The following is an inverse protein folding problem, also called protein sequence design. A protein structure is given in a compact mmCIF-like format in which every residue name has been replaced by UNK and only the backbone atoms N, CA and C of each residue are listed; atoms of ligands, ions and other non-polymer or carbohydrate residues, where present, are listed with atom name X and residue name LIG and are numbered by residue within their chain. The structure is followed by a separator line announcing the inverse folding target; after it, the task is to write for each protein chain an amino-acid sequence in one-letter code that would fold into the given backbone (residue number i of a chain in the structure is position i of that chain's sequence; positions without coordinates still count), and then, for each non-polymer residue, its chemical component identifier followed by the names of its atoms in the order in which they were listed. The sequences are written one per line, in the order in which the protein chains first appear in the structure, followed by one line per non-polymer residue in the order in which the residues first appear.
data_IF_134770923762
#
_entry.id   IF_134770923762
#
_cell.length_a   1.000
_cell.length_b   1.000
_cell.length_c   1.000
_cell.angle_alpha   90.00
_cell.angle_beta   90.00
_cell.angle_gamma   90.00
#
_symmetry.space_group_name_H-M   'P 1'
#
loop_
_entity.id
_entity.type
_entity.pdbx_description
1 polymer ?
#
# COMPACT_ATOMS: atom_id res chain seq x y z
N UNK A 1 -29.21 -6.74 -1.59
CA UNK A 1 -28.02 -6.35 -2.18
C UNK A 1 -27.15 -4.61 -2.81
N UNK A 2 -28.30 -3.78 -2.66
CA UNK A 2 -28.30 -2.20 -2.75
C UNK A 2 -27.95 -1.97 -1.62
N UNK A 3 -28.78 -2.00 -0.67
CA UNK A 3 -28.47 -1.33 0.54
C UNK A 3 -27.32 -1.63 1.38
N UNK A 4 -26.69 -3.14 0.95
CA UNK A 4 -25.67 -3.78 1.68
C UNK A 4 -24.52 -3.20 0.94
N UNK A 5 -24.09 -2.64 -0.61
CA UNK A 5 -23.23 -2.36 -1.19
C UNK A 5 -23.42 -0.32 -0.50
N UNK A 6 -24.46 0.38 -0.17
CA UNK A 6 -24.20 1.58 0.56
C UNK A 6 -23.53 1.40 1.35
N UNK A 7 -24.33 0.81 2.26
CA UNK A 7 -24.15 0.88 3.75
C UNK A 7 -22.20 0.11 3.80
N UNK A 8 -21.88 -0.71 2.87
CA UNK A 8 -20.31 -0.83 2.94
C UNK A 8 -19.72 0.20 2.48
N UNK A 9 -19.85 1.04 1.11
CA UNK A 9 -19.57 2.34 0.80
C UNK A 9 -19.05 3.14 1.88
N UNK A 10 -19.72 3.24 2.55
CA UNK A 10 -20.08 4.83 3.58
C UNK A 10 -19.16 3.98 4.75
N UNK A 11 -19.04 2.85 4.91
CA UNK A 11 -18.34 2.29 5.89
C UNK A 11 -16.91 2.59 5.83
N UNK A 12 -16.82 1.77 4.52
CA UNK A 12 -15.08 1.84 3.97
C UNK A 12 -14.59 3.71 3.78
N UNK A 13 -15.58 4.24 3.30
CA UNK A 13 -15.23 5.89 3.61
C UNK A 13 -15.13 6.53 4.91
N UNK A 14 -15.93 6.21 5.51
CA UNK A 14 -15.66 6.42 7.12
C UNK A 14 -14.21 6.28 7.58
N UNK A 15 -14.11 4.99 7.59
CA UNK A 15 -12.59 4.09 8.12
C UNK A 15 -11.50 4.82 7.64
N UNK A 16 -11.38 5.18 5.56
CA UNK A 16 -10.39 5.50 5.33
C UNK A 16 -10.27 7.11 6.13
N UNK A 17 -11.29 8.40 6.27
CA UNK A 17 -11.33 9.02 6.80
C UNK A 17 -10.86 9.48 8.28
N UNK A 18 -11.10 7.97 9.07
CA UNK A 18 -10.64 8.14 10.80
C UNK A 18 -9.11 7.46 10.62
N UNK A 19 -8.58 7.05 9.64
CA UNK A 19 -7.03 6.66 9.17
C UNK A 19 -5.84 7.86 10.30
N UNK A 20 -6.10 8.74 9.19
CA UNK A 20 -5.29 9.76 9.68
C UNK A 20 -5.08 11.03 10.86
N UNK A 21 -6.54 10.71 11.29
CA UNK A 21 -7.07 11.14 13.18
C UNK A 21 -6.47 10.03 13.87
N UNK A 22 -6.20 9.07 13.87
CA UNK A 22 -5.75 8.14 14.90
C UNK A 22 -4.22 7.62 14.39
N UNK A 23 -3.74 8.69 13.80
CA UNK A 23 -2.01 8.61 13.36
C UNK A 23 -2.11 7.37 12.41
N UNK A 24 -2.88 7.00 11.61
CA UNK A 24 -2.65 5.58 10.87
C UNK A 24 -2.39 6.13 9.29
N UNK A 25 -2.13 5.39 8.66
CA UNK A 25 -1.78 5.12 7.36
C UNK A 25 -2.84 4.09 6.71
N UNK A 26 -2.71 2.85 7.14
CA UNK A 26 -3.79 1.71 6.69
C UNK A 26 -4.79 1.03 8.06
N UNK A 27 -5.28 -0.18 7.56
CA UNK A 27 -5.70 -0.77 8.04
C UNK A 27 -6.24 -2.28 7.88
N UNK A 28 -5.89 -3.42 8.41
CA UNK A 28 -6.77 -4.60 7.56
C UNK A 28 -7.30 -5.28 9.02
N UNK A 29 -8.91 -5.56 8.51
CA UNK A 29 -9.75 -5.92 9.44
C UNK A 29 -9.57 -7.48 9.60
N UNK A 30 -9.38 -7.81 10.77
CA UNK A 30 -9.12 -9.51 11.06
C UNK A 30 -10.96 -10.56 10.40
N UNK A 31 -9.92 -11.35 9.85
CA UNK A 31 -11.60 -12.39 9.13
C UNK A 31 -10.95 -11.70 7.35
N UNK A 32 -10.43 -10.94 7.01
CA UNK A 32 -9.90 -10.53 5.76
C UNK A 32 -8.89 -11.84 4.68
N UNK A 33 -9.46 -11.79 3.58
CA UNK A 33 -8.75 -12.92 2.98
C UNK A 33 -8.13 -12.03 2.12
N UNK A 34 -6.85 -12.07 1.96
CA UNK A 34 -5.67 -10.73 1.32
C UNK A 34 -4.98 -12.06 0.34
N UNK A 35 -4.96 -13.36 0.04
CA UNK A 35 -4.24 -13.82 -0.89
C UNK A 35 -5.63 -13.98 -2.00
N UNK A 36 -5.02 -13.81 -3.13
CA UNK A 36 -6.03 -14.22 -4.48
C UNK A 36 -5.91 -15.41 -5.47
N UNK A 37 -6.81 -16.23 -5.97
CA UNK A 37 -6.86 -17.03 -6.59
C UNK A 37 -5.59 -16.98 -7.66
N UNK A 38 -5.04 -16.15 -8.45
CA UNK A 38 -3.75 -15.81 -8.93
C UNK A 38 -3.58 -14.61 -8.98
N UNK A 39 -2.50 -15.23 -10.13
CA UNK A 39 -1.52 -13.47 -9.83
C UNK A 39 -2.80 -12.14 -10.90
N UNK A 40 -3.46 -13.17 -11.77
CA UNK A 40 -4.65 -11.72 -12.65
C UNK A 40 -5.87 -11.90 -12.11
N UNK A 41 -5.91 -12.27 -11.02
CA UNK A 41 -7.60 -12.83 -10.40
C UNK A 41 -7.76 -11.80 -9.42
N UNK A 42 -8.74 -10.69 -9.15
CA UNK A 42 -9.60 -10.27 -8.15
C UNK A 42 -10.04 -10.74 -7.13
N UNK A 43 -10.56 -12.18 -7.88
CA UNK A 43 -11.03 -13.01 -6.36
C UNK A 43 -10.19 -13.71 -5.38
N UNK A 44 -11.02 -13.98 -4.48
CA UNK A 44 -10.41 -14.39 -2.65
C UNK A 44 -10.25 -15.50 -3.10
N UNK A 45 -8.91 -16.14 -2.57
CA UNK A 45 -8.26 -17.56 -2.71
C UNK A 45 -9.17 -18.43 -1.83
N UNK A 46 -9.89 -19.08 -2.46
CA UNK A 46 -10.98 -20.15 -1.37
C UNK A 46 -9.87 -21.03 -0.34
N UNK A 47 -10.38 -20.81 0.66
CA UNK A 47 -9.79 -21.98 1.43
C UNK A 47 -8.45 -21.32 2.17
N UNK A 48 -8.19 -19.86 1.52
CA UNK A 48 -7.09 -19.11 2.18
C UNK A 48 -7.28 -18.94 3.93
N UNK A 49 -6.02 -18.81 4.68
CA UNK A 49 -6.30 -18.97 6.02
C UNK A 49 -6.56 -17.31 6.12
N UNK A 50 -7.59 -16.86 6.68
CA UNK A 50 -8.14 -15.46 7.66
C UNK A 50 -6.93 -14.47 7.87
N UNK A 51 -7.01 -13.68 7.47
CA UNK A 51 -5.83 -12.64 8.39
C UNK A 51 -6.47 -12.76 10.29
N UNK A 52 -5.11 -12.56 10.59
CA UNK A 52 -5.33 -12.20 12.08
C UNK A 52 -4.06 -11.20 12.65
N UNK A 53 -4.60 -10.21 12.93
CA UNK A 53 -4.40 -9.32 14.15
C UNK A 53 -2.84 -9.38 14.77
N UNK A 54 -1.55 -9.41 14.85
CA UNK A 54 -1.05 -8.85 16.03
C UNK A 54 -1.75 -8.18 17.18
N UNK A 55 -2.01 -9.18 18.33
CA UNK A 55 -2.79 -8.25 19.34
C UNK A 55 -2.07 -6.81 20.06
N UNK A 56 -0.57 -7.04 19.51
CA UNK A 56 -0.06 -5.23 20.09
C UNK A 56 -0.54 -4.38 19.14
N UNK A 57 -1.47 -4.82 17.70
CA UNK A 57 -1.03 -3.66 16.64
C UNK A 57 -2.85 -3.67 16.32
N UNK A 58 -3.44 -4.72 17.21
CA UNK A 58 -5.00 -4.79 17.05
C UNK A 58 -5.87 -3.68 16.88
N UNK A 59 -6.48 -3.00 16.59
CA UNK A 59 -7.49 -1.72 16.92
C UNK A 59 -9.18 -2.24 16.80
N UNK A 60 -9.84 -1.10 16.82
CA UNK A 60 -11.53 -1.51 16.90
C UNK A 60 -12.39 -0.29 16.14
N UNK A 61 -12.66 -0.43 15.35
CA UNK A 61 -13.76 0.94 14.92
C UNK A 61 -15.21 0.14 15.00
N UNK A 62 -15.53 1.44 15.27
CA UNK A 62 -17.44 1.21 14.87
C UNK A 62 -17.97 1.99 13.96
N UNK A 63 -18.51 1.46 13.14
CA UNK A 63 -18.76 2.02 12.10
C UNK A 63 -19.96 2.59 11.65
N UNK A 64 -20.16 2.84 10.65
CA UNK A 64 -22.08 4.08 10.29
C UNK A 64 -22.81 3.16 10.39
N UNK A 65 -22.72 1.69 9.81
CA UNK A 65 -23.60 0.55 9.64
C UNK A 65 -23.71 -0.15 10.87
N UNK A 66 -23.65 0.40 11.54
CA UNK A 66 -23.66 -0.39 13.37
C UNK A 66 -22.29 -1.51 13.48
N UNK A 67 -21.82 -1.60 12.82
CA UNK A 67 -21.24 -2.82 12.78
C UNK A 67 -19.45 -2.50 13.14
N UNK A 68 -18.90 -3.18 14.57
CA UNK A 68 -17.71 -3.42 14.78
C UNK A 68 -17.11 -4.07 13.82
N UNK A 69 -15.43 -3.71 13.60
CA UNK A 69 -14.93 -4.41 13.13
C UNK A 69 -13.14 -4.07 13.81
N UNK A 70 -12.61 -4.93 14.43
CA UNK A 70 -11.39 -5.41 14.85
C UNK A 70 -10.17 -5.74 13.51
N UNK A 71 -8.75 -5.36 13.82
CA UNK A 71 -7.97 -5.51 12.77
C UNK A 71 -6.84 -4.91 12.85
N UNK A 72 -5.70 -4.69 11.86
CA UNK A 72 -4.06 -4.01 12.50
C UNK A 72 -4.37 -3.03 11.94
N UNK A 73 -4.02 -1.59 12.67
CA UNK A 73 -3.80 -0.81 12.64
C UNK A 73 -2.12 -0.40 11.97
N UNK A 74 -2.26 -0.02 11.11
CA UNK A 74 -0.39 0.52 10.60
C UNK A 74 -0.46 1.96 10.74
N UNK A 75 0.54 2.17 11.72
CA UNK A 75 0.79 3.74 12.47
C UNK A 75 1.60 4.44 11.20
N UNK A 76 1.43 5.55 11.49
CA UNK A 76 2.51 6.85 10.50
C UNK A 76 4.22 6.29 10.74
N UNK A 77 5.19 6.50 9.80
CA UNK A 77 6.39 6.45 10.73
C UNK A 77 6.87 5.11 9.24
N UNK A 78 7.96 4.48 9.57
CA UNK A 78 8.72 3.25 9.02
C UNK A 78 8.41 1.62 9.80
N UNK A 79 7.20 1.23 9.12
CA UNK A 79 7.18 0.06 9.30
C UNK A 79 7.75 -1.12 8.39
N UNK A 80 8.35 -2.31 9.27
CA UNK A 80 9.13 -3.31 8.13
C UNK A 80 8.20 -4.86 8.41
N UNK A 81 7.96 -4.89 6.99
CA UNK A 81 7.17 -5.92 7.12
C UNK A 81 8.50 -7.20 6.68
N UNK A 82 8.54 -8.13 7.51
CA UNK A 82 9.65 -9.13 7.55
C UNK A 82 9.48 -10.69 7.59
N UNK A 83 10.15 -11.58 6.84
CA UNK A 83 9.70 -12.68 6.88
C UNK A 83 10.21 -13.65 5.63
N UNK A 84 10.49 -15.16 5.80
CA UNK A 84 10.60 -15.66 4.80
C UNK A 84 10.08 -15.91 3.54
N UNK A 85 10.34 -16.23 2.22
CA UNK A 85 10.24 -17.02 1.32
C UNK A 85 8.65 -17.10 1.46
N UNK A 86 7.43 -17.27 0.73
CA UNK A 86 5.85 -17.68 0.59
C UNK A 86 5.55 -17.30 2.11
N UNK A 87 5.88 -16.40 2.92
CA UNK A 87 5.35 -16.09 4.03
C UNK A 87 4.08 -15.13 3.79
N UNK A 88 3.83 -14.67 2.88
CA UNK A 88 2.68 -13.49 2.37
C UNK A 88 3.37 -11.99 2.26
N UNK A 89 4.38 -11.98 2.59
CA UNK A 89 4.94 -10.31 2.58
C UNK A 89 4.19 -9.51 1.24
N UNK A 90 4.51 -10.01 0.01
CA UNK A 90 3.72 -9.77 -1.04
C UNK A 90 2.27 -9.51 -0.61
N UNK A 91 1.95 -10.58 -0.75
CA UNK A 91 0.26 -10.33 -0.28
C UNK A 91 -0.57 -9.79 0.61
N UNK A 92 0.91 -9.03 1.32
CA UNK A 92 0.23 -7.80 2.53
C UNK A 92 0.27 -6.74 1.69
N UNK A 93 1.37 -6.08 1.11
CA UNK A 93 1.95 -5.44 0.49
C UNK A 93 1.03 -5.14 -0.73
N UNK A 94 0.55 -6.16 -1.39
CA UNK A 94 -0.51 -6.05 -2.48
C UNK A 94 -1.80 -5.70 -1.68
N UNK A 95 -2.38 -6.19 -1.17
CA UNK A 95 -3.68 -6.33 -0.37
C UNK A 95 -3.77 -4.37 0.07
N UNK A 96 -2.41 -3.91 0.53
CA UNK A 96 -2.72 -2.41 1.15
C UNK A 96 -2.60 -1.34 0.20
N UNK A 97 -2.00 -2.31 -1.24
CA UNK A 97 -1.34 -1.50 -2.19
C UNK A 97 -3.19 -1.09 -3.04
N UNK A 98 -3.70 -1.98 -3.15
CA UNK A 98 -5.03 -2.13 -3.53
C UNK A 98 -6.45 -1.54 -2.49
N UNK A 99 -6.21 -1.32 -1.03
CA UNK A 99 -6.92 -0.73 -0.10
C UNK A 99 -7.27 0.52 -0.16
N UNK A 100 -6.16 1.33 -1.21
CA UNK A 100 -6.86 2.75 -1.90
C UNK A 100 -8.14 2.72 -2.66
N UNK A 101 -8.17 1.70 -2.84
CA UNK A 101 -9.75 1.49 -3.52
C UNK A 101 -11.26 1.06 -2.47
N UNK A 102 -12.17 1.51 -3.05
CA UNK A 102 -13.14 0.75 -2.21
C UNK A 102 -13.65 -0.50 -2.74
N UNK A 103 -13.75 -1.73 -1.64
CA UNK A 103 -13.75 -3.33 -2.62
C UNK A 103 -15.32 -3.49 -2.01
N UNK A 104 -15.59 -4.56 -2.82
CA UNK A 104 -17.16 -4.62 -3.33
C UNK A 104 -17.44 -5.82 -2.04
N UNK A 105 -18.50 -6.42 -1.80
CA UNK A 105 -18.73 -7.06 -0.80
C UNK A 105 -18.67 -8.86 -1.51
N UNK A 106 -18.60 -9.27 -0.53
CA UNK A 106 -17.69 -11.14 -0.72
C UNK A 106 -16.39 -10.40 -1.47
N UNK A 107 -15.66 -9.52 -1.45
CA UNK A 107 -14.44 -9.48 -1.96
C UNK A 107 -12.90 -10.51 -0.55
N UNK A 108 -13.48 -9.96 -0.09
CA UNK A 108 -12.52 -10.78 1.32
C UNK A 108 -11.63 -9.64 1.84
N UNK A 109 -11.47 -8.62 0.88
CA UNK A 109 -10.70 -7.44 1.70
C UNK A 109 -11.51 -6.25 1.64
N UNK A 110 -13.05 -6.41 2.19
CA UNK A 110 -13.50 -5.29 2.08
C UNK A 110 -13.48 -4.17 3.41
N UNK A 111 -12.92 -4.56 4.28
CA UNK A 111 -12.31 -3.84 5.35
C UNK A 111 -10.79 -4.02 5.48
N UNK A 112 -9.87 -3.87 4.15
CA UNK A 112 -8.56 -3.60 4.23
C UNK A 112 -8.47 -2.47 3.34
N UNK A 113 -8.12 -1.35 4.08
CA UNK A 113 -8.43 -0.05 3.86
C UNK A 113 -6.71 0.86 4.16
N UNK A 114 -6.62 1.68 2.80
CA UNK A 114 -5.03 2.72 2.73
C UNK A 114 -5.43 3.60 2.39
N UNK A 115 -4.77 4.84 3.44
CA UNK A 115 -5.24 6.05 2.91
C UNK A 115 -4.74 6.23 1.08
N UNK A 116 -5.74 7.78 0.64
CA UNK A 116 -5.82 7.18 -0.41
C UNK A 116 -4.80 7.78 -1.88
N UNK A 117 -3.91 8.58 -1.15
CA UNK A 117 -2.43 8.96 -1.11
C UNK A 117 -1.43 8.55 -1.58
N UNK A 118 -1.59 6.81 -1.23
CA UNK A 118 -0.56 6.03 -0.81
C UNK A 118 0.49 5.79 -2.75
N UNK A 119 1.21 5.66 -2.57
CA UNK A 119 2.38 5.34 -4.02
C UNK A 119 3.19 4.11 -3.86
N UNK A 120 2.32 2.96 -4.72
CA UNK A 120 3.78 2.34 -4.54
C UNK A 120 5.22 2.50 -5.50
N UNK A 121 6.01 2.08 -5.17
CA UNK A 121 7.11 2.71 -5.26
C UNK A 121 7.70 1.43 -5.80
N UNK A 122 8.42 1.20 -7.13
CA UNK A 122 9.18 0.64 -8.23
C UNK A 122 10.15 0.84 -8.39
N UNK A 123 11.53 -0.39 -8.73
CA UNK A 123 12.25 -0.40 -9.68
C UNK A 123 12.09 -0.54 -10.92
N UNK A 124 12.11 0.56 -12.19
CA UNK A 124 11.77 0.21 -13.44
C UNK A 124 13.03 0.49 -14.40
N UNK A 125 13.54 -0.51 -14.71
CA UNK A 125 14.66 -0.38 -15.76
C UNK A 125 13.97 -0.09 -16.86
N UNK A 126 14.84 0.92 -17.71
CA UNK A 126 14.66 1.17 -19.00
C UNK A 126 13.73 2.82 -19.22
N UNK A 127 13.26 2.63 -17.62
CA UNK A 127 12.46 4.22 -17.26
C UNK A 127 12.81 5.77 -17.82
N UNK A 128 12.31 6.81 -18.33
CA UNK A 128 12.82 7.57 -18.78
C UNK A 128 12.22 8.69 -17.16
N UNK A 129 13.18 9.61 -17.34
CA UNK A 129 13.63 10.10 -16.03
C UNK A 129 13.92 11.39 -16.65
N UNK A 130 13.27 13.03 -16.25
CA UNK A 130 13.60 14.02 -16.81
C UNK A 130 13.76 15.11 -15.42
N UNK A 131 15.06 15.78 -15.07
CA UNK A 131 15.03 16.63 -14.01
C UNK A 131 14.50 16.36 -12.96
N UNK A 132 14.34 15.11 -12.17
CA UNK A 132 14.58 14.96 -11.12
C UNK A 132 15.73 15.30 -10.21
N UNK A 133 15.30 15.52 -8.53
CA UNK A 133 16.44 15.57 -7.80
C UNK A 133 16.53 14.22 -7.55
N UNK A 134 17.63 13.12 -7.73
CA UNK A 134 17.81 12.25 -7.14
C UNK A 134 19.01 12.41 -6.10
N UNK A 135 20.25 12.94 -5.95
CA UNK A 135 20.89 13.07 -5.08
C UNK A 135 20.39 12.69 -3.62
N UNK A 136 19.43 13.25 -2.59
CA UNK A 136 19.13 12.26 -1.53
C UNK A 136 19.23 11.18 -1.53
N UNK A 137 19.64 10.06 -2.56
CA UNK A 137 19.89 8.69 -2.53
C UNK A 137 20.93 8.71 -3.06
N UNK A 138 21.38 9.20 -4.19
CA UNK A 138 22.26 8.82 -5.33
C UNK A 138 23.40 9.89 -5.11
N UNK A 139 24.15 9.88 -4.57
CA UNK A 139 25.52 11.17 -4.84
C UNK A 139 26.09 11.31 -5.63
N UNK A 140 26.70 10.04 -6.53
CA UNK A 140 27.61 9.71 -7.79
C UNK A 140 27.50 8.41 -8.44
N UNK A 141 27.08 9.03 -9.92
CA UNK A 141 26.78 8.48 -11.32
C UNK A 141 28.50 8.38 -11.90
N UNK A 142 27.74 7.12 -12.62
CA UNK A 142 29.26 6.76 -13.48
C UNK A 142 29.24 7.98 -14.58
N UNK A 143 30.31 8.80 -15.12
CA UNK A 143 30.25 9.59 -15.77
C UNK A 143 30.04 11.08 -15.87
N UNK A 144 30.08 11.29 -14.29
CA UNK A 144 29.98 12.36 -13.31
C UNK A 144 28.55 13.16 -13.55
N UNK A 145 27.37 12.28 -13.89
CA UNK A 145 26.00 12.91 -14.48
C UNK A 145 25.86 13.61 -13.00
N UNK A 146 24.96 14.76 -13.75
CA UNK A 146 24.14 15.66 -12.52
C UNK A 146 23.09 15.18 -11.71
N UNK A 147 23.15 14.82 -10.17
CA UNK A 147 22.00 14.54 -10.19
C UNK A 147 21.26 15.06 -9.24
N UNK A 148 21.52 16.21 -8.80
CA UNK A 148 20.23 17.30 -8.62
C UNK A 148 19.16 17.71 -9.73
N UNK A 149 19.35 17.33 -10.56
CA UNK A 149 18.71 17.59 -12.48
C UNK A 149 19.23 16.75 -13.43
N UNK A 150 18.75 15.15 -12.12
CA UNK A 150 18.95 14.12 -13.25
C UNK A 150 18.04 14.19 -14.12
N UNK A 151 18.21 14.05 -15.82
CA UNK A 151 17.70 12.97 -16.64
C UNK A 151 18.31 11.79 -17.45
N UNK A 152 17.46 11.01 -18.19
CA UNK A 152 18.04 10.13 -18.76
C UNK A 152 16.58 9.45 -19.94
N UNK A 153 16.98 8.81 -20.86
CA UNK A 153 16.09 8.09 -21.44
C UNK A 153 16.37 6.57 -20.87
N UNK A 154 16.62 5.85 -20.27
CA UNK A 154 17.19 5.07 -19.52
C UNK A 154 17.36 4.53 -18.53
N UNK A 155 16.86 4.78 -17.43
CA UNK A 155 17.26 4.26 -16.31
C UNK A 155 17.72 3.25 -15.70
N UNK A 156 18.67 3.16 -14.65
CA UNK A 156 19.06 1.50 -14.13
C UNK A 156 17.99 1.48 -13.16
N UNK A 157 17.30 0.11 -12.33
CA UNK A 157 16.37 -0.10 -11.41
C UNK A 157 16.48 0.90 -10.27
N UNK A 158 17.92 1.57 -9.80
CA UNK A 158 18.07 2.42 -8.76
C UNK A 158 17.93 3.69 -8.83
N UNK A 159 18.08 4.04 -10.13
CA UNK A 159 17.89 5.67 -10.85
C UNK A 159 16.46 5.87 -10.53
N UNK A 160 15.69 4.77 -11.14
CA UNK A 160 14.45 4.62 -11.19
C UNK A 160 13.64 5.20 -10.15
N UNK A 161 14.06 3.87 -8.72
CA UNK A 161 13.39 3.91 -7.84
C UNK A 161 13.55 5.08 -6.99
N UNK A 162 14.76 5.54 -7.15
CA UNK A 162 15.34 7.00 -6.35
C UNK A 162 14.46 7.99 -6.92
N UNK A 163 14.17 8.15 -8.42
CA UNK A 163 13.25 8.93 -8.73
C UNK A 163 12.06 8.82 -8.40
N UNK A 164 11.48 8.04 -8.53
CA UNK A 164 10.28 7.49 -8.36
C UNK A 164 9.34 8.06 -6.67
N UNK A 165 10.79 7.64 -5.50
CA UNK A 165 10.50 8.79 -4.56
C UNK A 165 10.27 9.48 -4.49
N UNK A 166 11.18 10.30 -5.15
CA UNK A 166 11.07 12.12 -4.97
C UNK A 166 10.01 12.21 -5.80
N UNK A 167 9.50 12.11 -6.63
CA UNK A 167 8.12 12.43 -7.31
C UNK A 167 7.19 12.11 -5.97
N UNK A 168 6.53 10.81 -5.67
CA UNK A 168 6.18 10.76 -4.74
C UNK A 168 5.92 11.86 -3.71
N UNK A 169 6.74 11.93 -3.15
CA UNK A 169 7.13 12.96 -1.98
C UNK A 169 7.00 14.46 -2.62
N UNK A 170 7.18 14.51 -3.78
CA UNK A 170 6.76 16.00 -4.34
C UNK A 170 5.43 15.92 -4.71
N UNK A 171 4.26 15.20 -5.11
CA UNK A 171 2.79 14.62 -5.20
C UNK A 171 2.30 14.56 -3.65
N UNK A 172 3.30 14.55 -3.00
CA UNK A 172 3.02 14.91 -0.97
C UNK A 172 1.99 13.28 -0.38
N UNK A 173 2.45 12.67 -1.58
CA UNK A 173 2.46 10.92 -0.61
C UNK A 173 2.14 11.00 0.42
N UNK A 174 1.48 10.34 1.55
CA UNK A 174 1.79 10.36 2.54
C UNK A 174 2.20 8.76 3.02
N UNK A 175 1.98 7.95 1.96
CA UNK A 175 2.38 6.86 2.36
C UNK A 175 2.89 5.99 1.13
N UNK A 176 4.27 5.45 1.39
CA UNK A 176 5.53 4.86 0.36
C UNK A 176 5.13 3.61 0.37
N UNK A 177 5.08 2.41 -0.37
CA UNK A 177 4.96 1.32 -0.15
C UNK A 177 5.83 0.82 -1.30
N UNK A 178 6.96 0.05 -0.49
CA UNK A 178 8.67 -0.62 -0.73
C UNK A 178 8.14 -1.88 -0.91
N UNK A 179 8.73 -2.45 -2.40
CA UNK A 179 9.31 -4.34 -2.27
C UNK A 179 10.52 -4.16 -2.41
N UNK A 180 10.66 -5.77 -1.73
CA UNK A 180 12.58 -5.06 -1.73
C UNK A 180 12.79 -5.67 -3.12
N UNK A 181 11.98 -6.53 -4.42
CA UNK A 181 12.45 -7.00 -5.30
C UNK A 181 12.00 -6.38 -6.69
N UNK A 182 12.34 -5.30 -7.48
CA UNK A 182 12.40 -5.12 -8.65
C UNK A 182 13.22 -5.27 -9.42
#
# INVERSE_FOLDING_TARGET
ALRTQIDLILDQKYLREELPKQNLVSFIANGSILPRESGISDKPLIGAKPFQSPANLEIEFHLPSGKTVTGMGIKKGITLLVGGGFHGKSTVLQALERGVYNHIPNDGREFVLTVSDAVKIRAEDGRSIQKVDISPFINHLPGNKVTKQFSTMNASGSTSQAANVVEALEARASLLLIDEDT
#
